data_IF_302833975228
#
_entry.id   IF_302833975228
#
_cell.length_a   1.000
_cell.length_b   1.000
_cell.length_c   1.000
_cell.angle_alpha   90.00
_cell.angle_beta   90.00
_cell.angle_gamma   90.00
#
_symmetry.space_group_name_H-M   'P 1'
#
loop_
_entity.id
_entity.type
_entity.pdbx_description
1 polymer ?
#
# COMPACT_ATOMS: atom_id res chain seq x y z
N UNK A 1 31.13 4.78 66.70
CA UNK A 1 31.20 5.12 65.48
C UNK A 1 32.06 6.56 65.53
N UNK A 2 33.24 6.68 65.43
CA UNK A 2 33.85 8.25 65.48
C UNK A 2 34.40 7.99 63.84
N UNK A 3 33.61 8.89 63.07
CA UNK A 3 34.02 9.36 61.74
C UNK A 3 34.52 10.80 61.86
N UNK A 4 35.53 10.59 60.60
CA UNK A 4 36.76 11.14 60.94
C UNK A 4 36.07 12.24 59.76
N UNK A 5 36.40 13.72 59.56
CA UNK A 5 35.91 14.87 59.25
C UNK A 5 36.05 14.50 57.53
N UNK A 6 36.65 13.46 56.90
CA UNK A 6 37.30 12.88 55.64
C UNK A 6 35.56 12.27 55.31
N UNK A 7 35.56 11.56 56.01
CA UNK A 7 34.62 10.70 55.79
C UNK A 7 33.03 11.16 56.06
N UNK A 8 33.11 12.52 56.80
CA UNK A 8 31.95 13.14 56.96
C UNK A 8 31.76 13.79 55.83
N UNK A 9 32.63 14.26 55.25
CA UNK A 9 32.57 15.14 54.18
C UNK A 9 32.19 14.05 52.70
N UNK A 10 32.97 13.05 52.86
CA UNK A 10 32.14 12.03 51.60
C UNK A 10 31.09 11.73 51.59
N UNK A 11 30.55 11.76 52.81
CA UNK A 11 29.53 11.20 53.07
C UNK A 11 28.46 12.25 52.78
N UNK A 12 28.49 13.01 53.47
CA UNK A 12 27.71 14.60 53.07
C UNK A 12 27.58 14.61 51.62
N UNK A 13 28.94 15.15 51.26
CA UNK A 13 28.88 15.44 49.69
C UNK A 13 28.95 14.59 48.18
N UNK A 14 29.63 13.46 48.73
CA UNK A 14 29.34 12.46 47.71
C UNK A 14 28.49 11.44 47.72
N UNK A 15 27.80 10.85 48.66
CA UNK A 15 26.34 10.33 48.75
C UNK A 15 24.88 11.14 47.88
N UNK A 16 24.87 12.25 48.41
CA UNK A 16 23.66 12.96 47.45
C UNK A 16 24.00 12.70 45.90
N UNK A 17 25.29 13.26 45.88
CA UNK A 17 25.67 13.32 44.16
C UNK A 17 25.33 11.94 43.26
N UNK A 18 25.43 10.98 44.55
CA UNK A 18 25.88 9.63 43.57
C UNK A 18 24.57 9.03 43.38
N UNK A 19 23.11 9.52 44.39
CA UNK A 19 22.32 9.16 44.53
C UNK A 19 21.25 10.13 43.44
N UNK A 20 21.88 11.27 43.24
CA UNK A 20 21.46 12.14 42.29
C UNK A 20 21.16 12.15 40.39
N UNK A 21 22.80 11.14 40.92
CA UNK A 21 23.80 11.27 39.14
C UNK A 21 22.64 9.69 38.88
N UNK A 22 22.21 8.85 39.61
CA UNK A 22 21.65 7.48 39.26
C UNK A 22 19.84 7.76 39.56
N UNK A 23 19.57 9.01 39.45
CA UNK A 23 17.98 9.28 39.16
C UNK A 23 17.83 9.88 37.52
N UNK A 24 17.73 9.61 36.79
CA UNK A 24 17.67 9.66 35.43
C UNK A 24 16.22 8.81 35.00
N UNK A 25 15.79 9.26 35.50
CA UNK A 25 14.15 8.66 35.81
C UNK A 25 13.02 9.93 35.50
N UNK A 26 13.65 10.69 34.84
CA UNK A 26 12.32 10.81 33.74
C UNK A 26 12.01 10.67 33.03
N UNK A 27 10.20 10.35 33.20
CA UNK A 27 9.65 9.37 31.95
C UNK A 27 10.01 10.19 31.09
N UNK A 28 10.30 9.30 29.89
CA UNK A 28 10.03 9.69 28.89
C UNK A 28 8.44 10.08 28.28
N UNK A 29 8.88 11.55 27.67
CA UNK A 29 7.53 12.37 27.47
C UNK A 29 7.44 12.21 26.17
N UNK A 30 6.72 10.86 25.60
CA UNK A 30 6.58 11.12 24.30
C UNK A 30 5.89 12.25 23.89
N UNK A 31 5.57 12.80 22.87
CA UNK A 31 4.84 14.08 22.08
C UNK A 31 3.60 13.47 22.33
N UNK A 32 2.64 14.01 22.86
CA UNK A 32 0.87 13.90 23.16
C UNK A 32 0.41 13.37 21.34
N UNK A 33 -0.36 12.25 21.62
CA UNK A 33 -0.63 11.60 19.90
C UNK A 33 -1.77 10.67 20.81
N UNK A 34 -2.59 9.75 20.16
CA UNK A 34 -3.37 9.25 19.48
C UNK A 34 -3.48 8.37 18.86
N UNK A 35 -4.26 7.29 18.73
CA UNK A 35 -4.48 6.27 17.55
C UNK A 35 -5.70 7.16 16.55
N UNK A 36 -5.28 7.49 15.67
CA UNK A 36 -6.18 7.70 14.41
C UNK A 36 -6.14 6.97 13.57
N UNK A 37 -7.43 6.77 13.06
CA UNK A 37 -7.99 5.84 12.65
C UNK A 37 -8.94 5.66 11.93
N UNK A 38 -9.83 4.04 11.23
CA UNK A 38 -11.31 4.01 11.32
C UNK A 38 -12.03 4.31 12.91
N UNK A 39 -12.98 4.19 12.95
CA UNK A 39 -14.37 4.88 14.03
C UNK A 39 -14.26 3.43 14.21
N UNK A 40 -13.93 2.75 15.08
CA UNK A 40 -14.49 1.48 16.18
C UNK A 40 -15.98 2.07 16.99
N UNK A 41 -16.52 2.58 16.75
CA UNK A 41 -17.56 2.81 17.76
C UNK A 41 -18.74 3.10 16.33
N UNK A 42 -18.07 3.14 15.17
CA UNK A 42 -19.38 2.89 13.79
C UNK A 42 -19.31 1.64 13.59
N UNK A 43 -17.94 0.62 13.70
CA UNK A 43 -18.11 -0.78 13.67
C UNK A 43 -18.66 -1.49 14.63
N UNK A 44 -18.58 -0.85 15.62
CA UNK A 44 -19.78 -1.50 16.62
C UNK A 44 -21.08 -1.48 16.59
N UNK A 45 -21.46 -0.16 16.29
CA UNK A 45 -23.05 -0.03 15.89
C UNK A 45 -23.33 -1.26 14.75
N UNK A 46 -22.42 -1.41 13.59
CA UNK A 46 -22.83 -2.19 12.42
C UNK A 46 -22.84 -3.74 13.57
N UNK A 47 -21.82 -4.17 14.03
CA UNK A 47 -21.45 -5.66 14.43
C UNK A 47 -23.28 -5.53 15.70
N UNK A 48 -23.43 -4.88 15.89
CA UNK A 48 -24.69 -4.91 17.16
C UNK A 48 -25.85 -5.64 16.59
N UNK A 49 -26.36 -5.26 15.21
CA UNK A 49 -27.49 -5.76 14.48
C UNK A 49 -28.76 -4.69 14.67
N UNK A 50 -28.13 -3.48 15.03
CA UNK A 50 -29.47 -2.29 15.22
C UNK A 50 -30.27 -2.59 14.16
N UNK A 51 -31.72 -2.37 14.76
CA UNK A 51 -32.66 -2.48 13.57
C UNK A 51 -32.83 -0.87 13.28
N UNK A 52 -32.63 -0.28 12.03
CA UNK A 52 -32.67 1.26 11.88
C UNK A 52 -34.28 1.33 11.32
N UNK A 53 -35.13 2.83 11.92
CA UNK A 53 -36.14 3.00 11.30
C UNK A 53 -36.00 4.20 10.27
N UNK A 54 -36.06 3.52 9.27
CA UNK A 54 -35.76 4.36 8.16
C UNK A 54 -37.45 5.06 7.80
N UNK A 55 -37.78 6.80 7.84
CA UNK A 55 -38.98 7.11 7.23
C UNK A 55 -39.05 6.56 5.63
N UNK A 56 -40.29 6.14 5.53
CA UNK A 56 -40.56 6.04 3.69
C UNK A 56 -40.16 7.46 3.05
N UNK A 57 -40.39 8.03 3.06
CA UNK A 57 -39.78 9.54 2.28
C UNK A 57 -38.26 9.64 2.41
N UNK A 58 -37.32 8.59 2.84
CA UNK A 58 -35.81 9.00 2.93
C UNK A 58 -35.31 7.70 2.09
N UNK A 59 -36.32 6.85 1.37
CA UNK A 59 -35.77 5.70 0.32
C UNK A 59 -35.30 6.43 -1.00
N UNK A 60 -34.16 6.65 -1.66
CA UNK A 60 -33.69 6.80 -2.73
C UNK A 60 -33.46 5.26 -3.53
N UNK A 61 -33.75 5.34 -4.46
CA UNK A 61 -33.59 4.28 -5.54
C UNK A 61 -32.45 4.92 -6.65
N UNK A 62 -31.17 3.99 -6.80
CA UNK A 62 -30.77 4.06 -7.82
C UNK A 62 -29.86 2.91 -8.86
N UNK A 63 -29.03 2.54 -9.85
CA UNK A 63 -29.53 1.56 -10.36
C UNK A 63 -27.61 0.76 -9.90
N UNK A 64 -26.91 1.77 -8.77
CA UNK A 64 -25.54 1.33 -8.71
C UNK A 64 -25.49 1.98 -7.45
N UNK A 65 -25.31 1.46 -6.54
CA UNK A 65 -24.70 1.75 -5.20
C UNK A 65 -22.85 1.76 -5.21
N UNK A 66 -22.25 2.21 -4.70
CA UNK A 66 -20.94 2.55 -4.77
C UNK A 66 -20.87 2.32 -2.91
N UNK A 67 -20.32 1.38 -2.53
CA UNK A 67 -19.91 1.00 -0.75
C UNK A 67 -18.47 1.02 -0.46
N UNK A 68 -18.19 2.43 -0.34
CA UNK A 68 -16.30 2.21 0.11
C UNK A 68 -16.24 3.60 -0.41
N UNK A 69 -16.30 4.24 -0.19
CA UNK A 69 -15.44 5.93 -0.84
C UNK A 69 -13.79 5.60 -0.78
N UNK A 70 -13.03 4.65 -0.73
CA UNK A 70 -11.47 4.47 -1.02
C UNK A 70 -11.52 4.66 -2.56
N UNK A 71 -10.02 4.46 -2.68
CA UNK A 71 -9.59 4.67 -4.01
C UNK A 71 -10.29 4.07 -5.22
N UNK A 72 -10.37 2.29 -5.00
CA UNK A 72 -11.24 1.65 -5.60
C UNK A 72 -12.53 1.82 -5.82
N UNK A 73 -13.24 2.36 -4.79
CA UNK A 73 -15.12 3.11 -4.97
C UNK A 73 -14.81 4.26 -5.72
N UNK A 74 -13.78 5.54 -5.46
CA UNK A 74 -13.87 6.61 -6.25
C UNK A 74 -13.29 6.50 -7.67
N UNK A 75 -12.88 5.65 -8.25
CA UNK A 75 -12.17 4.86 -9.23
C UNK A 75 -13.20 4.61 -10.40
N UNK A 76 -14.44 3.74 -9.56
CA UNK A 76 -15.33 3.01 -9.74
C UNK A 76 -16.56 4.33 -10.25
N UNK A 77 -16.18 5.07 -9.44
CA UNK A 77 -17.62 6.02 -9.57
C UNK A 77 -16.75 7.22 -10.61
N UNK A 78 -15.63 7.35 -10.34
CA UNK A 78 -15.36 8.46 -11.64
C UNK A 78 -15.08 7.98 -13.29
N UNK A 79 -15.27 6.35 -13.44
CA UNK A 79 -15.19 5.56 -14.58
C UNK A 79 -16.32 5.39 -15.03
N UNK A 80 -17.93 5.19 -14.16
CA UNK A 80 -18.80 5.65 -14.26
C UNK A 80 -19.27 7.42 -14.79
N UNK A 81 -18.63 8.38 -14.48
CA UNK A 81 -19.13 9.36 -14.60
C UNK A 81 -18.52 9.49 -16.21
N UNK A 82 -17.40 9.23 -16.58
CA UNK A 82 -16.64 9.01 -17.52
C UNK A 82 -17.74 8.73 -18.70
N UNK A 83 -18.05 7.24 -18.10
CA UNK A 83 -19.23 6.85 -19.39
C UNK A 83 -20.42 7.78 -19.62
N UNK A 84 -20.55 9.26 -19.11
CA UNK A 84 -21.73 9.33 -18.50
C UNK A 84 -22.97 9.11 -17.79
N UNK A 85 -22.49 7.40 -17.14
CA UNK A 85 -23.79 7.30 -15.96
C UNK A 85 -23.43 7.90 -14.98
N UNK A 86 -24.74 8.44 -14.39
CA UNK A 86 -24.62 9.27 -13.42
C UNK A 86 -25.85 8.97 -12.32
N UNK A 87 -26.36 7.79 -12.46
CA UNK A 87 -27.57 6.72 -11.85
C UNK A 87 -26.94 6.15 -10.95
N UNK A 88 -25.93 6.37 -9.92
CA UNK A 88 -25.13 5.79 -9.26
C UNK A 88 -25.34 6.74 -7.63
N UNK A 89 -24.69 6.30 -6.83
CA UNK A 89 -24.55 6.92 -5.44
C UNK A 89 -23.08 5.81 -4.77
N UNK A 90 -22.55 7.22 -4.16
CA UNK A 90 -21.29 6.05 -3.44
C UNK A 90 -21.06 6.42 -1.66
N UNK A 91 -21.14 5.88 -1.25
CA UNK A 91 -21.31 5.82 0.21
C UNK A 91 -20.30 5.29 1.35
N UNK A 92 -19.94 6.18 1.88
CA UNK A 92 -18.26 6.03 2.55
C UNK A 92 -18.83 6.03 4.24
N UNK A 93 -18.79 5.05 5.07
CA UNK A 93 -18.35 4.64 6.66
C UNK A 93 -18.09 5.99 6.79
N UNK A 94 -16.66 6.58 7.21
CA UNK A 94 -15.98 7.34 7.56
C UNK A 94 -16.62 8.92 6.96
N UNK A 95 -16.00 9.55 8.27
CA UNK A 95 -16.48 11.35 7.64
C UNK A 95 -15.56 11.85 6.08
N UNK A 96 -14.33 11.40 6.43
CA UNK A 96 -13.47 11.87 4.81
C UNK A 96 -13.25 10.34 3.85
N UNK A 97 -13.39 10.72 2.80
CA UNK A 97 -13.41 9.32 1.76
C UNK A 97 -11.48 9.47 1.23
N UNK A 98 -11.14 7.92 0.80
CA UNK A 98 -9.79 8.18 0.26
C UNK A 98 -9.46 6.46 1.33
N UNK A 99 -9.93 6.33 1.93
CA UNK A 99 -9.48 4.67 2.38
C UNK A 99 -8.42 4.59 3.14
N UNK A 100 -7.18 4.21 2.65
CA UNK A 100 -5.73 3.96 3.26
C UNK A 100 -5.11 4.94 2.42
N UNK A 101 -5.64 6.08 1.66
CA UNK A 101 -4.98 7.03 0.86
C UNK A 101 -5.45 8.62 1.61
N UNK A 102 -5.56 8.56 2.93
CA UNK A 102 -5.99 9.53 3.77
C UNK A 102 -4.64 10.76 3.76
N UNK A 103 -5.44 11.95 4.03
CA UNK A 103 -4.12 12.61 4.90
C UNK A 103 -4.23 13.74 6.08
N UNK A 104 -3.34 14.13 6.75
CA UNK A 104 -3.39 15.31 7.25
C UNK A 104 -2.54 16.47 6.82
N UNK A 105 -3.24 17.53 7.91
CA UNK A 105 -2.45 19.06 7.72
C UNK A 105 -1.14 19.10 8.88
N UNK A 106 -0.29 19.96 8.50
CA UNK A 106 0.15 20.02 8.89
C UNK A 106 0.74 21.93 8.40
N UNK A 107 1.30 22.44 9.70
CA UNK A 107 2.01 23.98 9.32
C UNK A 107 3.64 24.01 9.18
N UNK A 108 4.18 23.74 8.14
CA UNK A 108 4.20 24.44 7.10
C UNK A 108 3.73 23.30 5.69
N UNK A 109 3.31 22.25 6.38
CA UNK A 109 3.33 20.75 4.82
C UNK A 109 2.16 20.15 5.55
N UNK A 110 1.48 19.92 4.57
CA UNK A 110 0.76 18.86 4.88
C UNK A 110 1.46 17.20 4.88
N UNK A 111 0.15 16.03 4.93
CA UNK A 111 1.26 14.31 5.17
C UNK A 111 0.88 13.88 4.71
N UNK A 112 0.72 12.80 4.47
CA UNK A 112 0.09 11.17 4.15
C UNK A 112 0.07 10.77 5.51
N UNK A 113 -1.20 10.07 5.64
CA UNK A 113 -1.38 9.17 6.69
C UNK A 113 -0.81 7.80 6.73
N UNK A 114 -1.13 7.22 5.50
CA UNK A 114 -1.04 6.44 4.04
C UNK A 114 -0.29 5.57 3.25
N UNK A 115 -0.84 5.23 2.39
CA UNK A 115 -0.53 4.95 0.79
C UNK A 115 -0.57 6.57 -0.09
N UNK A 116 0.31 7.16 -0.54
CA UNK A 116 0.92 8.21 -1.17
C UNK A 116 1.59 8.14 -2.16
N UNK A 117 1.94 7.28 -2.57
CA UNK A 117 2.98 6.97 -3.60
C UNK A 117 2.51 6.09 -4.61
N UNK A 118 2.80 5.88 -6.12
CA UNK A 118 2.71 4.99 -6.98
C UNK A 118 3.39 5.06 -7.89
N UNK A 119 3.99 3.84 -8.45
CA UNK A 119 4.89 3.47 -9.24
C UNK A 119 4.51 4.83 -10.69
N UNK A 120 5.44 4.81 -11.53
CA UNK A 120 5.09 5.32 -12.91
C UNK A 120 4.61 4.20 -13.81
N UNK A 121 3.64 4.29 -14.02
CA UNK A 121 2.73 3.28 -15.18
C UNK A 121 3.47 3.26 -16.15
N UNK A 122 3.00 2.24 -17.05
CA UNK A 122 3.86 1.75 -18.32
C UNK A 122 2.98 2.14 -19.30
N UNK A 123 2.89 2.41 -20.63
CA UNK A 123 2.04 3.22 -21.36
C UNK A 123 0.91 2.08 -21.62
N UNK A 124 0.87 1.07 -21.18
CA UNK A 124 0.35 -0.50 -21.25
C UNK A 124 -1.09 0.25 -20.32
N UNK A 125 -1.00 0.79 -19.25
CA UNK A 125 -1.96 1.24 -18.77
C UNK A 125 -3.00 2.45 -18.92
N UNK A 126 -3.26 2.65 -19.69
CA UNK A 126 -4.32 3.81 -20.40
C UNK A 126 -5.06 4.29 -19.37
N UNK A 127 -5.74 3.39 -18.43
CA UNK A 127 -6.69 4.04 -17.81
C UNK A 127 -6.30 4.47 -16.90
N UNK A 128 -5.20 4.25 -15.86
CA UNK A 128 -4.48 5.49 -14.75
C UNK A 128 -4.06 5.84 -15.33
N UNK A 129 -3.28 6.07 -16.73
CA UNK A 129 -2.53 7.01 -17.41
C UNK A 129 -3.60 8.38 -17.95
N UNK A 130 -4.94 7.56 -17.92
CA UNK A 130 -5.98 9.25 -18.61
C UNK A 130 -6.26 9.00 -17.37
N UNK A 131 -6.23 8.88 -16.43
CA UNK A 131 -6.61 9.56 -14.77
C UNK A 131 -5.86 10.78 -14.32
N UNK A 132 -4.06 10.52 -14.49
CA UNK A 132 -3.46 11.28 -14.03
C UNK A 132 -2.53 12.09 -14.93
N UNK A 133 -3.33 11.93 -16.60
CA UNK A 133 -3.92 13.05 -17.49
C UNK A 133 -4.76 14.23 -17.11
N UNK A 134 -5.83 13.70 -16.72
CA UNK A 134 -7.07 14.50 -16.30
C UNK A 134 -6.76 15.38 -14.99
N UNK A 135 -5.97 14.23 -14.01
CA UNK A 135 -5.22 15.04 -12.90
C UNK A 135 -3.99 16.07 -12.78
N UNK A 136 -3.76 16.30 -13.85
CA UNK A 136 -2.91 17.57 -14.59
C UNK A 136 -1.28 16.81 -14.16
N UNK A 137 -1.14 15.80 -13.92
CA UNK A 137 0.37 15.42 -13.28
C UNK A 137 1.22 14.51 -14.30
N UNK A 138 1.08 15.01 -15.46
CA UNK A 138 1.69 14.68 -16.63
C UNK A 138 2.07 15.52 -17.35
N UNK A 139 3.50 15.79 -18.19
CA UNK A 139 3.59 16.68 -18.99
C UNK A 139 4.01 15.91 -20.47
N UNK A 140 3.02 15.02 -20.93
CA UNK A 140 2.70 14.75 -22.15
C UNK A 140 3.05 12.79 -22.03
N UNK A 141 4.23 12.92 -23.33
CA UNK A 141 4.41 11.67 -23.47
C UNK A 141 5.77 11.56 -24.30
N UNK A 142 6.91 10.52 -24.23
CA UNK A 142 8.43 10.82 -24.94
C UNK A 142 8.11 10.55 -25.83
N UNK A 143 9.44 10.04 -26.59
CA UNK A 143 9.36 9.37 -28.01
C UNK A 143 8.87 8.14 -28.21
N UNK A 144 9.17 7.38 -26.93
CA UNK A 144 8.51 5.67 -26.97
C UNK A 144 7.22 5.60 -26.79
N UNK A 145 6.80 6.87 -26.58
CA UNK A 145 5.47 6.56 -25.90
C UNK A 145 4.72 6.58 -24.44
N UNK A 146 6.06 6.87 -23.58
CA UNK A 146 5.52 6.76 -22.05
C UNK A 146 5.45 8.08 -21.68
N UNK A 147 4.61 7.66 -20.30
CA UNK A 147 4.15 8.96 -19.45
C UNK A 147 5.27 9.51 -19.07
N UNK A 148 5.45 10.83 -19.04
CA UNK A 148 6.54 11.62 -18.63
C UNK A 148 5.38 12.55 -17.41
N UNK A 149 6.03 12.23 -16.40
CA UNK A 149 5.26 12.84 -15.06
C UNK A 149 5.95 14.08 -14.71
N UNK A 150 5.33 15.16 -14.53
CA UNK A 150 5.49 16.62 -13.81
C UNK A 150 6.51 16.08 -12.92
N UNK A 151 7.77 16.78 -12.99
CA UNK A 151 9.23 16.28 -11.70
C UNK A 151 9.33 16.54 -10.37
N UNK A 152 7.83 17.58 -10.35
CA UNK A 152 7.62 17.88 -8.73
C UNK A 152 6.82 16.95 -7.97
N UNK A 153 5.85 15.80 -9.11
CA UNK A 153 5.34 14.75 -8.52
C UNK A 153 6.17 13.57 -8.15
N UNK A 154 7.75 13.52 -8.36
CA UNK A 154 8.50 12.39 -8.79
C UNK A 154 9.11 12.01 -7.02
N UNK A 155 9.26 11.65 -6.83
CA UNK A 155 10.25 11.09 -5.25
C UNK A 155 11.39 11.69 -5.71
N UNK A 156 11.90 12.22 -4.86
CA UNK A 156 13.33 12.95 -4.43
C UNK A 156 14.49 12.06 -4.31
N UNK A 157 15.56 11.99 -4.84
CA UNK A 157 16.74 11.01 -4.04
C UNK A 157 16.87 11.43 -3.56
N UNK A 158 17.46 10.19 -2.18
CA UNK A 158 17.96 8.40 -2.49
C UNK A 158 16.20 8.40 -2.45
N UNK A 159 16.02 7.53 -3.34
CA UNK A 159 14.58 6.72 -3.43
C UNK A 159 14.41 5.79 -2.06
N UNK A 160 14.91 5.34 -1.71
CA UNK A 160 15.42 4.01 -0.70
C UNK A 160 16.81 3.91 -0.53
N UNK A 161 16.97 3.78 0.96
CA UNK A 161 18.05 3.60 1.75
C UNK A 161 18.03 2.31 3.04
N UNK A 162 19.27 1.52 3.57
CA UNK A 162 18.99 1.26 4.88
C UNK A 162 19.62 1.92 5.86
N UNK A 163 19.09 1.80 7.41
CA UNK A 163 20.58 1.98 8.28
C UNK A 163 20.42 0.90 8.64
N UNK A 164 22.04 0.99 8.60
CA UNK A 164 22.91 -0.19 9.64
C UNK A 164 24.22 0.32 9.97
N UNK A 165 23.92 -0.26 11.55
CA UNK A 165 25.00 0.18 12.33
C UNK A 165 25.48 1.69 12.22
N UNK A 166 24.87 2.40 12.12
CA UNK A 166 24.85 3.92 12.72
C UNK A 166 24.96 4.90 11.17
N UNK A 167 25.16 4.06 9.82
CA UNK A 167 25.06 4.73 8.27
C UNK A 167 23.76 4.43 7.35
N UNK A 168 23.36 5.15 6.96
CA UNK A 168 22.66 5.31 5.65
C UNK A 168 24.00 4.51 4.23
N UNK A 169 22.40 2.95 3.77
CA UNK A 169 23.44 2.73 2.49
C UNK A 169 22.75 2.94 1.75
N UNK A 170 22.43 3.35 0.48
CA UNK A 170 21.41 3.24 -0.83
C UNK A 170 20.94 1.71 -1.01
N UNK A 171 20.19 2.01 -1.78
CA UNK A 171 18.89 0.46 -1.98
C UNK A 171 18.55 -0.20 -0.86
N UNK A 172 17.71 -1.38 -1.29
CA UNK A 172 17.22 -2.19 -0.38
C UNK A 172 17.65 -3.36 -0.03
N UNK A 173 19.04 -3.27 -0.77
CA UNK A 173 20.08 -4.63 -0.52
C UNK A 173 21.42 -4.45 0.40
N UNK A 174 21.31 -4.76 2.07
CA UNK A 174 22.95 -4.84 2.42
C UNK A 174 23.81 -5.32 2.01
N UNK A 175 24.09 -4.72 0.93
CA UNK A 175 25.61 -5.16 0.13
C UNK A 175 27.15 -4.94 1.43
N UNK A 176 27.05 -4.01 2.25
CA UNK A 176 28.01 -4.19 3.16
C UNK A 176 28.70 -5.23 4.08
N UNK A 177 29.57 -5.60 4.04
CA UNK A 177 30.17 -6.95 4.80
C UNK A 177 29.49 -7.81 4.09
N UNK A 178 28.96 -8.21 2.27
CA UNK A 178 28.43 -9.05 1.97
C UNK A 178 29.64 -9.77 1.78
N UNK A 179 30.05 -11.33 2.19
CA UNK A 179 30.78 -12.24 1.20
C UNK A 179 30.71 -12.49 -0.18
N UNK A 180 31.65 -13.35 -0.50
CA UNK A 180 31.47 -13.69 -1.91
C UNK A 180 30.41 -14.88 -2.85
N UNK A 181 30.20 -15.53 -1.57
CA UNK A 181 29.08 -16.07 -2.16
C UNK A 181 27.23 -15.21 -1.68
N UNK A 182 27.45 -14.67 -0.91
CA UNK A 182 26.05 -13.50 -0.75
C UNK A 182 25.85 -12.55 -1.84
N UNK A 183 26.65 -12.69 -2.70
CA UNK A 183 27.38 -11.13 -3.53
C UNK A 183 26.80 -12.10 -5.19
N UNK A 184 27.33 -13.67 -5.42
CA UNK A 184 26.79 -14.58 -6.47
C UNK A 184 25.19 -14.68 -6.54
N UNK A 185 25.08 -15.20 -5.01
CA UNK A 185 23.33 -15.50 -4.69
C UNK A 185 23.13 -14.52 -5.64
N UNK A 186 22.75 -13.44 -4.91
CA UNK A 186 22.09 -11.79 -5.20
C UNK A 186 22.38 -11.54 -6.48
N UNK A 187 23.37 -12.06 -7.70
CA UNK A 187 23.62 -11.72 -8.98
C UNK A 187 22.52 -12.83 -9.81
N UNK A 188 22.73 -13.77 -9.32
CA UNK A 188 22.32 -15.07 -9.64
C UNK A 188 20.52 -14.86 -9.80
N UNK A 189 20.08 -14.03 -8.55
CA UNK A 189 18.64 -13.92 -8.10
C UNK A 189 18.19 -12.87 -8.75
N UNK A 190 19.17 -11.65 -9.37
CA UNK A 190 18.87 -10.87 -9.95
C UNK A 190 18.75 -11.31 -11.57
N UNK A 191 19.24 -12.37 -11.80
CA UNK A 191 19.46 -13.01 -13.10
C UNK A 191 18.03 -13.46 -13.15
N UNK A 192 17.77 -14.46 -12.39
CA UNK A 192 15.95 -14.96 -12.29
C UNK A 192 15.45 -14.12 -12.58
N UNK A 193 15.06 -12.87 -11.66
CA UNK A 193 14.37 -11.43 -11.74
C UNK A 193 14.40 -11.14 -13.31
N UNK A 194 15.56 -11.17 -14.16
CA UNK A 194 15.43 -10.19 -15.31
C UNK A 194 14.71 -11.57 -16.47
N UNK A 195 14.93 -13.20 -15.99
CA UNK A 195 14.30 -14.20 -16.83
C UNK A 195 12.34 -13.95 -16.81
N UNK A 196 12.41 -13.46 -15.61
CA UNK A 196 10.59 -13.49 -15.53
C UNK A 196 10.25 -12.12 -15.71
N UNK A 197 10.66 -10.74 -15.58
CA UNK A 197 10.86 -9.80 -16.24
C UNK A 197 10.89 -10.02 -17.74
N UNK A 198 11.48 -10.76 -18.60
CA UNK A 198 11.80 -10.96 -19.86
C UNK A 198 10.74 -12.18 -20.76
N UNK A 199 10.08 -13.00 -19.45
CA UNK A 199 9.42 -14.04 -19.79
C UNK A 199 7.77 -13.45 -20.54
N UNK A 200 7.33 -14.41 -21.47
CA UNK A 200 6.32 -14.07 -22.19
C UNK A 200 5.69 -14.93 -22.57
N UNK A 201 4.09 -15.35 -22.24
CA UNK A 201 2.95 -16.32 -22.68
C UNK A 201 3.44 -16.71 -24.65
N UNK A 202 2.68 -17.22 -24.85
CA UNK A 202 2.15 -17.95 -25.93
C UNK A 202 1.61 -16.71 -26.72
N UNK A 203 0.75 -15.66 -25.78
CA UNK A 203 -0.13 -14.54 -26.51
C UNK A 203 0.76 -13.14 -26.52
N UNK A 204 2.41 -13.18 -26.10
CA UNK A 204 2.91 -12.19 -25.82
C UNK A 204 2.85 -11.56 -24.24
N UNK A 205 1.86 -12.32 -23.56
CA UNK A 205 1.50 -11.44 -22.32
C UNK A 205 2.72 -11.58 -20.94
N UNK A 206 3.14 -10.41 -20.30
CA UNK A 206 3.80 -10.79 -19.68
C UNK A 206 3.03 -11.50 -18.30
N UNK A 207 4.87 -12.44 -17.47
CA UNK A 207 4.06 -12.89 -15.84
C UNK A 207 3.35 -11.89 -15.05
N UNK A 208 4.33 -11.02 -15.07
CA UNK A 208 3.70 -10.11 -13.91
C UNK A 208 3.52 -8.72 -14.50
N UNK A 209 2.49 -7.98 -14.63
CA UNK A 209 2.51 -6.65 -14.62
C UNK A 209 1.39 -5.55 -13.94
N UNK A 210 1.46 -4.52 -13.48
CA UNK A 210 0.33 -3.78 -12.98
C UNK A 210 -0.22 -2.76 -14.21
N UNK A 211 -1.69 -3.59 -14.19
CA UNK A 211 -2.66 -4.24 -12.91
C UNK A 211 -2.56 -5.55 -13.68
N UNK A 212 -3.10 -6.23 -12.23
CA UNK A 212 -2.93 -7.68 -11.93
C UNK A 212 -3.59 -7.90 -13.23
N UNK A 213 -5.18 -7.90 -13.73
CA UNK A 213 -5.85 -8.24 -15.07
C UNK A 213 -4.74 -8.41 -16.43
N UNK A 214 -3.48 -8.06 -16.69
CA UNK A 214 -2.44 -7.92 -17.65
C UNK A 214 -1.81 -9.01 -17.46
N UNK A 215 -1.16 -9.78 -16.11
CA UNK A 215 -1.22 -10.77 -15.61
C UNK A 215 -1.23 -11.92 -16.92
N UNK A 216 -0.21 -13.22 -17.02
CA UNK A 216 -0.23 -14.07 -17.52
C UNK A 216 -0.86 -14.87 -16.24
N UNK A 217 -1.94 -15.99 -17.58
CA UNK A 217 -2.91 -17.03 -16.61
C UNK A 217 -2.33 -18.39 -17.05
N UNK A 218 -0.86 -18.42 -17.59
CA UNK A 218 -0.49 -19.74 -18.02
C UNK A 218 0.22 -20.24 -16.69
N UNK A 219 -0.18 -21.72 -17.00
CA UNK A 219 0.53 -22.34 -15.35
C UNK A 219 1.64 -22.45 -15.14
N UNK A 220 2.65 -22.21 -15.58
CA UNK A 220 4.24 -21.97 -15.38
C UNK A 220 4.20 -20.71 -14.30
N UNK A 221 3.41 -19.79 -14.48
CA UNK A 221 3.16 -18.72 -13.50
C UNK A 221 2.18 -19.15 -12.35
N UNK A 222 1.16 -19.19 -12.94
CA UNK A 222 -0.30 -19.02 -11.58
C UNK A 222 0.16 -20.44 -10.81
N UNK A 223 0.82 -21.75 -11.55
CA UNK A 223 1.66 -22.38 -9.85
C UNK A 223 2.51 -22.39 -9.01
N UNK A 224 2.89 -20.93 -9.21
CA UNK A 224 3.32 -20.32 -8.47
C UNK A 224 3.21 -19.77 -7.02
N UNK A 225 1.65 -19.37 -7.28
CA UNK A 225 0.77 -19.31 -5.97
C UNK A 225 0.38 -20.33 -5.25
N UNK A 226 1.26 -21.41 -5.24
CA UNK A 226 0.73 -22.79 -4.67
C UNK A 226 1.91 -22.83 -3.75
N UNK A 227 3.44 -22.51 -4.13
CA UNK A 227 4.40 -22.52 -3.19
C UNK A 227 4.61 -21.26 -2.42
N UNK A 228 5.45 -21.14 -0.89
CA UNK A 228 5.88 -19.91 -0.25
C UNK A 228 6.84 -18.94 -1.44
N UNK A 229 6.85 -17.77 -1.08
CA UNK A 229 8.15 -17.36 -1.32
C UNK A 229 9.65 -17.87 -1.27
N UNK A 230 9.66 -18.05 0.12
CA UNK A 230 10.63 -19.04 0.96
C UNK A 230 10.92 -20.41 0.37
N UNK A 231 10.32 -20.92 -0.03
CA UNK A 231 9.90 -22.79 -0.64
C UNK A 231 10.51 -22.11 -1.84
N UNK A 232 10.09 -21.42 -2.55
CA UNK A 232 10.77 -20.98 -4.23
C UNK A 232 12.15 -20.48 -3.98
N UNK A 233 12.75 -19.66 -3.19
CA UNK A 233 13.63 -19.48 -2.94
C UNK A 233 14.86 -20.76 -2.45
N UNK A 234 14.28 -21.21 -1.56
CA UNK A 234 15.04 -22.80 -1.28
C UNK A 234 15.03 -23.60 -2.28
N UNK A 235 13.74 -24.04 -3.10
CA UNK A 235 14.29 -25.02 -4.47
C UNK A 235 14.86 -23.93 -5.66
N UNK A 236 15.51 -22.89 -5.70
CA UNK A 236 16.04 -22.00 -6.36
C UNK A 236 17.92 -22.40 -6.10
N UNK A 237 17.84 -23.23 -4.71
CA UNK A 237 19.40 -23.12 -4.33
C UNK A 237 19.80 -21.86 -3.19
N UNK A 238 18.88 -20.90 -3.47
CA UNK A 238 19.22 -19.82 -2.13
C UNK A 238 19.58 -19.79 -1.01
N UNK A 239 20.32 -19.57 -0.19
CA UNK A 239 20.72 -20.07 1.13
C UNK A 239 21.35 -18.72 1.74
N UNK A 240 21.76 -17.63 1.19
CA UNK A 240 22.16 -16.57 1.88
C UNK A 240 20.77 -15.72 2.61
N UNK A 241 21.96 -15.72 3.79
CA UNK A 241 20.46 -14.73 5.07
C UNK A 241 20.11 -13.57 4.60
N UNK A 242 21.22 -12.90 3.94
CA UNK A 242 20.95 -11.52 3.58
C UNK A 242 19.78 -11.31 2.37
N UNK A 243 20.02 -12.64 1.41
CA UNK A 243 19.39 -12.33 0.23
C UNK A 243 17.84 -12.99 1.17
N UNK A 244 17.65 -13.77 1.77
CA UNK A 244 16.31 -14.25 2.06
C UNK A 244 15.60 -12.99 3.00
N UNK A 245 16.73 -12.14 4.16
CA UNK A 245 16.14 -11.03 4.34
C UNK A 245 15.68 -9.83 3.62
N UNK A 246 16.40 -9.65 2.58
CA UNK A 246 15.74 -8.65 1.63
C UNK A 246 14.40 -9.38 0.87
N UNK A 247 14.30 -10.48 0.61
CA UNK A 247 12.70 -11.07 -0.01
C UNK A 247 11.91 -10.98 0.77
N UNK A 248 12.22 -11.26 2.56
CA UNK A 248 11.23 -11.22 3.19
C UNK A 248 10.75 -9.92 3.90
N UNK A 249 12.28 -8.81 3.67
CA UNK A 249 11.80 -7.35 3.78
C UNK A 249 10.93 -6.87 2.80
N UNK A 250 11.03 -7.17 1.69
CA UNK A 250 10.30 -6.68 0.41
C UNK A 250 8.20 -7.64 0.21
N UNK A 251 8.41 -8.55 0.84
CA UNK A 251 7.21 -9.17 1.35
C UNK A 251 6.50 -8.37 2.29
N UNK A 252 6.73 -8.51 3.32
CA UNK A 252 6.54 -7.37 4.25
C UNK A 252 5.99 -5.81 4.12
N UNK A 253 6.98 -5.34 3.46
CA UNK A 253 6.87 -3.96 2.90
C UNK A 253 5.65 -3.69 2.26
N UNK A 254 5.49 -4.67 1.13
CA UNK A 254 4.48 -4.40 0.04
C UNK A 254 2.77 -5.29 0.40
N UNK A 255 2.71 -6.40 1.52
CA UNK A 255 1.84 -6.89 1.38
C UNK A 255 1.47 -7.15 3.23
N UNK A 256 2.14 -6.91 4.27
CA UNK A 256 2.66 -6.94 5.45
C UNK A 256 2.54 -8.41 5.57
N UNK A 257 2.68 -9.69 5.23
CA UNK A 257 3.21 -11.15 4.88
C UNK A 257 4.72 -11.65 5.01
N UNK A 258 5.14 -12.43 5.60
CA UNK A 258 6.49 -12.86 5.40
C UNK A 258 6.92 -13.72 4.21
N UNK A 259 7.80 -14.41 4.16
CA UNK A 259 8.25 -14.90 2.56
C UNK A 259 7.67 -16.12 2.73
N UNK A 260 7.73 -17.06 3.87
CA UNK A 260 7.17 -17.98 4.25
C UNK A 260 5.33 -18.36 4.35
N UNK A 261 4.83 -16.96 4.46
CA UNK A 261 3.83 -16.68 4.19
C UNK A 261 2.79 -16.32 3.17
N UNK A 262 3.77 -15.66 2.39
CA UNK A 262 3.03 -14.87 0.99
C UNK A 262 3.52 -15.95 0.18
N UNK A 263 2.91 -16.05 -1.01
CA UNK A 263 3.11 -17.06 -2.40
C UNK A 263 4.36 -16.75 -3.05
N UNK A 264 4.80 -17.90 -3.65
CA UNK A 264 5.93 -17.12 -4.84
C UNK A 264 5.30 -16.22 -5.70
N UNK A 265 4.24 -16.33 -5.87
CA UNK A 265 3.76 -15.15 -7.10
C UNK A 265 3.79 -13.80 -6.57
N UNK A 266 3.22 -13.83 -5.73
CA UNK A 266 3.43 -12.05 -5.22
C UNK A 266 4.52 -11.86 -5.16
N UNK A 267 5.77 -12.78 -4.46
CA UNK A 267 7.25 -12.41 -4.11
C UNK A 267 7.98 -11.67 -5.28
N UNK A 268 8.12 -12.77 -6.18
CA UNK A 268 8.15 -12.34 -7.72
C UNK A 268 7.76 -11.12 -8.56
N UNK A 269 5.78 -10.94 -8.28
CA UNK A 269 5.37 -9.74 -8.61
C UNK A 269 5.97 -8.64 -8.22
N UNK A 270 6.40 -8.27 -6.96
CA UNK A 270 7.23 -7.23 -6.24
C UNK A 270 8.43 -6.89 -7.19
N UNK A 271 9.16 -7.96 -7.35
CA UNK A 271 10.50 -8.03 -8.09
C UNK A 271 10.52 -7.37 -9.79
N UNK A 272 9.41 -8.27 -10.73
CA UNK A 272 9.02 -8.27 -11.76
C UNK A 272 7.99 -6.95 -12.55
N UNK A 273 7.00 -6.50 -11.66
CA UNK A 273 6.01 -5.57 -12.49
C UNK A 273 5.93 -4.45 -12.38
N UNK A 274 7.30 -4.01 -11.66
CA UNK A 274 7.46 -2.16 -11.77
C UNK A 274 9.15 -2.41 -12.78
N UNK A 275 9.24 -3.16 -13.49
CA UNK A 275 10.53 -3.12 -14.31
C UNK A 275 10.31 -3.32 -15.69
N UNK A 276 10.45 -2.42 -16.56
CA UNK A 276 10.18 -2.38 -18.01
C UNK A 276 11.10 -3.13 -19.05
N UNK A 277 11.91 -3.60 -18.48
CA UNK A 277 13.10 -4.53 -19.53
C UNK A 277 14.24 -4.88 -18.65
N UNK A 278 14.09 -6.15 -18.85
CA UNK A 278 15.75 -6.78 -18.10
C UNK A 278 16.67 -5.58 -18.35
N UNK A 279 17.25 -5.97 -17.13
CA UNK A 279 18.77 -4.81 -16.56
C UNK A 279 18.15 -3.58 -16.49
N UNK A 280 17.21 -2.72 -16.57
CA UNK A 280 16.60 -1.28 -16.22
C UNK A 280 16.16 -1.28 -14.80
N UNK A 281 16.17 -0.32 -14.63
CA UNK A 281 15.81 0.08 -12.46
C UNK A 281 14.08 -0.18 -12.94
N UNK A 282 13.83 -0.03 -11.50
CA UNK A 282 12.46 0.15 -11.27
C UNK A 282 11.82 1.02 -11.83
N UNK A 283 10.62 1.79 -12.17
CA UNK A 283 10.26 2.94 -12.31
C UNK A 283 10.18 3.75 -11.25
N UNK A 284 10.44 5.18 -11.35
CA UNK A 284 10.17 6.00 -10.35
C UNK A 284 8.95 5.75 -10.08
N UNK A 285 8.61 6.85 -8.83
CA UNK A 285 7.44 6.88 -7.73
C UNK A 285 7.16 8.27 -8.41
N UNK A 286 5.39 8.23 -8.46
CA UNK A 286 4.91 9.45 -8.31
C UNK A 286 4.75 9.78 -6.16
N UNK A 287 4.56 10.50 -5.92
CA UNK A 287 4.59 10.73 -4.42
C UNK A 287 3.31 12.06 -4.51
N UNK A 288 2.53 12.22 -3.16
CA UNK A 288 1.39 13.27 -3.29
C UNK A 288 1.84 13.45 -1.86
N UNK A 289 1.41 14.97 -1.50
CA UNK A 289 1.84 15.53 -0.20
C UNK A 289 0.79 15.45 0.63
N UNK A 290 -0.66 15.46 -0.72
CA UNK A 290 -1.82 15.36 0.20
C UNK A 290 -2.63 13.98 -0.02
N UNK A 291 -2.05 13.07 0.06
CA UNK A 291 -2.15 11.77 -0.60
C UNK A 291 -3.15 12.11 -1.68
N UNK A 292 -3.31 10.92 -2.13
CA UNK A 292 -4.71 11.06 -3.37
C UNK A 292 -5.68 11.43 -3.13
N UNK A 293 -5.96 12.70 -2.15
CA UNK A 293 -6.82 13.38 -1.71
C UNK A 293 -7.54 14.30 -3.28
N UNK A 294 -6.86 14.36 -3.98
CA UNK A 294 -6.72 15.25 -5.59
C UNK A 294 -8.34 14.52 -6.44
N UNK A 295 -8.27 12.84 -6.17
CA UNK A 295 -9.68 12.43 -6.55
C UNK A 295 -10.69 12.69 -6.11
N UNK A 296 -11.17 13.38 -4.99
CA UNK A 296 -12.23 13.92 -4.76
C UNK A 296 -12.50 15.77 -5.34
N UNK A 297 -11.31 15.99 -6.17
CA UNK A 297 -11.46 16.92 -6.81
C UNK A 297 -12.38 16.65 -8.06
N UNK A 298 -12.54 15.56 -8.87
CA UNK A 298 -13.23 14.74 -9.36
C UNK A 298 -14.88 14.25 -9.65
N UNK A 299 -15.10 14.38 -8.34
CA UNK A 299 -16.52 13.72 -7.63
C UNK A 299 -17.15 14.56 -7.05
N UNK A 300 -18.68 15.02 -7.67
CA UNK A 300 -19.41 16.14 -7.00
C UNK A 300 -20.42 14.96 -6.15
N UNK A 301 -20.38 15.63 -5.14
CA UNK A 301 -21.45 15.52 -3.83
C UNK A 301 -20.84 13.96 -3.19
N UNK A 302 -20.20 13.28 -2.78
CA UNK A 302 -20.49 12.37 -1.44
C UNK A 302 -21.27 12.83 -0.75
N UNK A 303 -22.19 11.50 -0.43
CA UNK A 303 -23.67 11.78 0.36
C UNK A 303 -22.94 11.11 1.18
N UNK A 304 -22.64 12.26 2.47
CA UNK A 304 -22.04 11.95 4.13
C UNK A 304 -23.26 11.65 4.60
N UNK A 305 -23.66 10.93 5.38
CA UNK A 305 -24.14 11.13 6.52
C UNK A 305 -23.51 10.66 7.94
N UNK A 306 -24.40 12.07 8.12
CA UNK A 306 -23.65 12.81 9.26
C UNK A 306 -24.07 12.83 10.91
N UNK A 307 -25.33 11.59 10.34
CA UNK A 307 -25.60 11.36 11.71
C UNK A 307 -26.67 9.17 11.87
N UNK A 308 -26.04 9.17 10.96
CA UNK A 308 -27.15 7.31 10.59
C UNK A 308 -26.16 6.37 10.15
N UNK A 309 -25.91 5.03 10.15
CA UNK A 309 -26.18 3.75 9.34
C UNK A 309 -27.56 3.59 8.40
N UNK A 310 -26.96 3.88 6.91
CA UNK A 310 -27.80 4.25 5.84
C UNK A 310 -28.25 2.71 6.03
N UNK A 311 -29.34 2.42 5.92
CA UNK A 311 -30.25 1.13 5.03
C UNK A 311 -30.62 0.70 4.24
N UNK A 312 -30.40 -0.04 3.46
CA UNK A 312 -30.01 -0.55 1.90
C UNK A 312 -31.16 -2.00 1.93
N UNK A 313 -32.00 -1.96 0.52
CA UNK A 313 -32.60 -3.12 0.35
C UNK A 313 -32.27 -3.26 -1.16
N UNK A 314 -31.71 -4.07 -1.48
CA UNK A 314 -31.65 -4.64 -2.82
C UNK A 314 -32.60 -5.84 -3.24
N UNK A 315 -32.99 -4.71 -4.28
CA UNK A 315 -33.84 -5.35 -5.29
C UNK A 315 -33.57 -5.75 -6.45
N UNK A 316 -33.07 -7.26 -6.33
CA UNK A 316 -32.71 -7.84 -7.50
C UNK A 316 -33.60 -8.42 -8.49
N UNK A 317 -33.28 -8.01 -10.06
CA UNK A 317 -34.12 -8.49 -11.08
C UNK A 317 -33.62 -9.85 -11.26
N UNK A 318 -34.97 -10.59 -10.90
CA UNK A 318 -35.10 -12.01 -10.81
C UNK A 318 -33.22 -12.51 -11.96
N UNK A 319 -32.54 -13.59 -12.01
CA UNK A 319 -31.20 -13.95 -12.60
C UNK A 319 -32.23 -14.47 -14.22
N UNK A 320 -31.42 -13.86 -15.26
CA UNK A 320 -32.07 -14.42 -16.72
C UNK A 320 -30.35 -14.67 -17.08
N UNK A 321 -30.15 -16.26 -17.55
CA UNK A 321 -28.41 -16.62 -17.68
C UNK A 321 -27.50 -16.05 -18.22
N UNK A 322 -28.09 -14.99 -18.91
CA UNK A 322 -27.19 -14.17 -19.78
C UNK A 322 -25.94 -13.26 -18.68
N UNK A 323 -26.95 -12.56 -17.76
CA UNK A 323 -25.77 -11.56 -16.96
C UNK A 323 -24.04 -12.27 -16.24
N UNK A 324 -24.27 -13.71 -16.06
CA UNK A 324 -23.15 -13.98 -15.71
C UNK A 324 -21.69 -13.85 -15.64
N UNK A 325 -21.16 -12.97 -16.75
CA UNK A 325 -20.44 -13.09 -17.14
C UNK A 325 -19.48 -11.57 -17.16
N UNK A 326 -20.08 -10.57 -17.11
CA UNK A 326 -19.54 -9.12 -16.40
C UNK A 326 -19.63 -8.38 -15.05
N UNK A 327 -20.26 -9.38 -14.54
CA UNK A 327 -21.08 -9.26 -12.71
C UNK A 327 -19.89 -9.49 -11.75
N UNK A 328 -19.05 -10.22 -11.81
CA UNK A 328 -17.92 -10.45 -11.01
C UNK A 328 -16.80 -9.53 -11.38
N UNK A 329 -16.59 -8.48 -12.08
CA UNK A 329 -15.24 -7.97 -11.94
C UNK A 329 -15.09 -6.44 -11.12
N UNK A 330 -16.43 -6.70 -10.49
CA UNK A 330 -16.67 -5.26 -9.62
C UNK A 330 -16.92 -6.08 -8.05
N UNK A 331 -16.58 -6.88 -7.95
CA UNK A 331 -16.69 -7.98 -6.73
C UNK A 331 -15.57 -8.37 -6.13
N UNK A 332 -14.25 -7.44 -6.10
CA UNK A 332 -12.98 -8.42 -5.64
C UNK A 332 -11.93 -6.96 -5.59
N UNK A 333 -12.20 -6.27 -4.07
CA UNK A 333 -11.69 -5.35 -3.46
C UNK A 333 -11.98 -5.38 -2.11
N UNK A 334 -12.34 -6.63 -1.25
CA UNK A 334 -12.35 -6.60 -0.29
C UNK A 334 -11.80 -7.25 0.38
N UNK A 335 -11.22 -7.35 1.34
CA UNK A 335 -10.16 -8.37 2.20
C UNK A 335 -10.85 -9.18 2.88
N UNK A 336 -11.78 -10.09 2.51
CA UNK A 336 -12.51 -10.93 3.29
C UNK A 336 -11.18 -11.62 4.52
N UNK A 337 -10.44 -11.31 5.90
CA UNK A 337 -10.26 -12.79 6.61
C UNK A 337 -11.08 -13.00 7.27
N UNK A 338 -12.18 -13.74 6.92
CA UNK A 338 -13.06 -14.64 7.40
C UNK A 338 -12.39 -15.76 7.66
N UNK A 339 -11.75 -15.97 9.59
CA UNK A 339 -11.94 -17.17 9.70
C UNK A 339 -12.91 -18.19 9.94
N UNK A 340 -12.70 -19.32 9.24
CA UNK A 340 -13.54 -20.40 9.53
C UNK A 340 -15.23 -19.80 9.74
#
# INVERSE_FOLDING_TARGET
MNLNRRELLTMFLGAPFAFAACRLDQPRVFPEGGIVGQSFALGHILRENRTFDVPSGNWETKKVAIIGGGIAGLSAAWKLKKQHFNDFVLLELEKDVGGTSISGKGEPVSYPWAAHYLPVPFQENTELISLLDEMLLTDGRDAQGEVVVKEQFLCREPEERLYYKGRWYEGLYLAVGADEEDKRQFAEFQRRIDEWVSWRDAGGRRAFVVPLEGCSDDPSVTSLDRISFADWLRQNGFTSERLYWYCDYATRDDYGLKADQASAWVGLFYFCSRVRKSGSSRSRSLQFPRAMANLSIILPKVQRTTSGVPKWQFRSPRPTKASMSSAWMVMIFAVFIAKR
#
